data_IF_985871697744
#
_entry.id   IF_985871697744
#
_cell.length_a   1.000
_cell.length_b   1.000
_cell.length_c   1.000
_cell.angle_alpha   90.00
_cell.angle_beta   90.00
_cell.angle_gamma   90.00
#
_symmetry.space_group_name_H-M   'P 1'
#
loop_
_entity.id
_entity.type
_entity.pdbx_description
1 polymer ?
#
# COMPACT_ATOMS: atom_id res chain seq x y z
N UNK A 1 -1.19 11.22 -11.04
CA UNK A 1 -1.84 9.18 -11.23
C UNK A 1 -0.99 8.83 -9.75
N UNK A 2 -0.30 8.65 -9.12
CA UNK A 2 0.58 7.97 -8.70
C UNK A 2 -0.03 8.62 -6.97
N UNK A 3 0.60 10.53 -6.87
CA UNK A 3 0.32 11.12 -6.09
C UNK A 3 -1.26 11.13 -5.57
N UNK A 4 -2.36 10.80 -6.63
CA UNK A 4 -3.40 11.10 -6.10
C UNK A 4 -4.31 9.99 -5.64
N UNK A 5 -3.35 8.35 -6.07
CA UNK A 5 -3.99 7.38 -5.55
C UNK A 5 -3.12 7.31 -4.32
N UNK A 6 -2.21 7.82 -3.49
CA UNK A 6 -1.54 7.76 -2.26
C UNK A 6 -2.05 8.48 -1.46
N UNK A 7 -2.12 9.45 -1.72
CA UNK A 7 -3.36 10.86 -1.12
C UNK A 7 -4.55 10.18 -0.65
N UNK A 8 -5.17 10.01 -1.79
CA UNK A 8 -6.23 9.54 -1.79
C UNK A 8 -6.44 8.39 -0.63
N UNK A 9 -6.09 7.39 -0.59
CA UNK A 9 -5.85 6.41 -0.23
C UNK A 9 -5.63 6.46 1.86
N UNK A 10 -4.41 7.38 1.52
CA UNK A 10 -3.85 7.84 2.85
C UNK A 10 -5.26 8.41 3.75
N UNK A 11 -5.32 9.24 3.34
CA UNK A 11 -7.64 10.44 3.95
C UNK A 11 -7.78 9.30 3.63
N UNK A 12 -8.46 8.14 3.01
CA UNK A 12 -9.56 7.24 3.06
C UNK A 12 -9.05 6.38 4.34
N UNK A 13 -8.00 5.98 4.55
CA UNK A 13 -7.89 4.63 5.37
C UNK A 13 -7.35 5.06 6.82
N UNK A 14 -7.68 6.61 7.46
CA UNK A 14 -8.11 7.60 8.54
C UNK A 14 -9.36 7.73 8.45
N UNK A 15 -10.06 8.11 7.54
CA UNK A 15 -11.47 7.69 7.59
C UNK A 15 -12.25 6.77 7.79
N UNK A 16 -11.86 5.63 7.37
CA UNK A 16 -12.50 4.49 7.69
C UNK A 16 -12.35 3.95 8.77
N UNK A 17 -11.00 3.98 9.74
CA UNK A 17 -10.32 3.91 10.65
C UNK A 17 -10.94 4.65 11.80
N UNK A 18 -11.66 5.87 11.57
CA UNK A 18 -12.45 6.37 12.22
C UNK A 18 -14.13 6.47 12.46
N UNK A 19 -14.31 5.15 11.42
CA UNK A 19 -16.09 4.57 11.45
C UNK A 19 -15.78 3.39 11.54
N UNK A 20 -15.02 3.00 11.90
CA UNK A 20 -14.70 1.79 12.48
C UNK A 20 -14.93 1.60 14.06
N UNK A 21 -16.34 0.54 14.70
CA UNK A 21 -16.30 0.63 15.89
C UNK A 21 -15.46 -0.04 16.41
N UNK A 22 -14.89 0.66 17.74
CA UNK A 22 -13.61 0.07 18.64
C UNK A 22 -12.49 -0.43 17.68
N UNK A 23 -12.19 0.52 16.43
CA UNK A 23 -10.98 0.41 16.21
C UNK A 23 -9.34 0.73 16.75
N UNK A 24 -8.63 0.31 16.87
CA UNK A 24 -7.16 -0.10 17.50
C UNK A 24 -6.37 0.34 16.38
N UNK A 25 -5.65 1.65 16.37
CA UNK A 25 -4.39 1.31 15.33
C UNK A 25 -3.30 0.63 15.51
N UNK A 26 -3.04 0.08 17.01
CA UNK A 26 -1.76 -1.20 17.06
C UNK A 26 -2.77 -2.84 17.44
N UNK A 27 -3.54 -2.60 17.25
CA UNK A 27 -4.27 -3.80 17.93
C UNK A 27 -5.39 -4.58 16.67
N UNK A 28 -5.68 -3.95 15.63
CA UNK A 28 -6.34 -4.51 14.39
C UNK A 28 -5.45 -3.89 12.99
N UNK A 29 -5.33 -5.00 12.25
CA UNK A 29 -4.88 -5.05 10.53
C UNK A 29 -5.67 -3.86 10.23
N UNK A 30 -4.60 -3.71 9.36
CA UNK A 30 -5.48 -2.51 8.24
C UNK A 30 -6.56 -3.14 7.49
N UNK A 31 -6.44 -4.43 7.09
CA UNK A 31 -7.09 -5.03 6.47
C UNK A 31 -8.77 -5.13 7.04
N UNK A 32 -8.74 -5.33 8.53
CA UNK A 32 -9.63 -5.43 8.89
C UNK A 32 -10.92 -4.01 9.12
N UNK A 33 -10.65 -2.88 8.21
CA UNK A 33 -11.18 -1.83 8.09
C UNK A 33 -12.41 -2.65 6.45
N UNK A 34 -11.79 -3.02 5.92
CA UNK A 34 -12.39 -4.13 4.68
C UNK A 34 -13.24 -5.07 5.31
N UNK A 35 -12.96 -6.10 6.00
CA UNK A 35 -13.46 -6.73 6.82
C UNK A 35 -12.84 -7.38 8.10
N UNK A 36 -13.34 -7.61 8.98
CA UNK A 36 -12.35 -8.01 10.13
C UNK A 36 -12.87 -9.55 10.53
N UNK A 37 -12.01 -10.34 10.45
CA UNK A 37 -12.20 -11.94 10.03
C UNK A 37 -11.15 -12.54 11.35
N UNK A 38 -12.25 -13.35 12.06
CA UNK A 38 -11.26 -13.54 13.68
C UNK A 38 -12.03 -15.77 13.34
N UNK A 39 -10.84 -16.33 13.10
CA UNK A 39 -10.89 -18.07 12.68
C UNK A 39 -12.24 -18.35 11.64
N UNK A 40 -13.62 -18.69 11.90
CA UNK A 40 -14.55 -18.89 10.53
C UNK A 40 -15.48 -17.19 10.70
N UNK A 41 -15.31 -16.59 11.73
CA UNK A 41 -16.20 -15.65 12.09
C UNK A 41 -15.59 -14.43 11.04
N UNK A 42 -17.01 -13.38 9.98
CA UNK A 42 -16.18 -12.35 9.55
C UNK A 42 -17.37 -11.62 10.46
N UNK A 43 -17.02 -10.00 9.95
CA UNK A 43 -17.98 -9.32 10.72
C UNK A 43 -17.43 -7.89 9.49
N UNK A 44 -18.12 -6.94 9.52
CA UNK A 44 -18.16 -5.82 8.00
C UNK A 44 -18.47 -4.63 8.70
N UNK A 45 -17.70 -3.69 9.14
CA UNK A 45 -18.43 -2.36 9.82
C UNK A 45 -18.77 -1.76 8.14
N UNK A 46 -19.67 -1.17 7.72
CA UNK A 46 -20.24 -0.04 7.25
C UNK A 46 -20.17 1.81 7.86
N UNK A 47 -19.91 2.50 7.58
CA UNK A 47 -19.22 2.58 6.14
C UNK A 47 -17.80 2.35 5.60
N UNK A 48 -17.20 1.47 6.55
CA UNK A 48 -15.65 1.97 7.00
C UNK A 48 -15.03 1.03 5.87
N UNK A 49 -15.75 -0.27 6.05
CA UNK A 49 -15.23 -1.37 4.55
C UNK A 49 -15.58 -0.74 3.58
N UNK A 50 -16.87 -0.14 2.96
CA UNK A 50 -16.98 0.44 1.46
C UNK A 50 -16.33 1.20 0.91
N UNK A 51 -15.86 2.40 1.73
CA UNK A 51 -14.07 3.51 2.05
C UNK A 51 -13.35 2.51 1.80
N UNK A 52 -12.58 1.38 2.64
CA UNK A 52 -11.24 1.05 2.54
C UNK A 52 -11.17 0.22 1.52
N UNK A 53 -12.05 -0.47 0.72
CA UNK A 53 -11.85 -1.38 -0.02
C UNK A 53 -11.87 -0.66 -1.60
N UNK A 54 -12.97 0.37 -1.66
CA UNK A 54 -13.01 1.03 -3.11
C UNK A 54 -11.60 1.86 -2.94
N UNK A 55 -11.62 2.78 -1.97
CA UNK A 55 -10.05 3.26 -2.15
C UNK A 55 -8.56 2.61 -2.08
N UNK A 56 -8.58 1.78 -1.84
CA UNK A 56 -7.60 1.08 -1.86
C UNK A 56 -7.32 0.22 -3.60
N UNK A 57 -8.66 -0.21 -4.04
CA UNK A 57 -8.97 -0.27 -5.56
C UNK A 57 -8.24 0.75 -5.86
N UNK A 58 -9.07 1.75 -5.70
CA UNK A 58 -8.66 3.02 -6.87
C UNK A 58 -6.99 3.34 -6.46
N UNK A 59 -6.75 3.05 -5.48
CA UNK A 59 -5.05 3.10 -5.52
C UNK A 59 -4.11 2.36 -6.66
N UNK A 60 -4.71 0.95 -6.39
CA UNK A 60 -3.86 -0.36 -6.80
C UNK A 60 -4.63 0.50 -8.80
N UNK A 61 -5.36 0.40 -9.16
CA UNK A 61 -6.01 1.42 -10.60
C UNK A 61 -4.90 2.12 -11.21
N UNK A 62 -4.73 3.31 -9.90
CA UNK A 62 -4.14 4.45 -10.43
C UNK A 62 -2.88 4.04 -10.42
N UNK A 63 -1.82 3.47 -9.78
CA UNK A 63 -1.17 3.16 -10.35
C UNK A 63 -0.68 2.04 -11.18
N UNK A 64 -1.73 1.31 -11.50
CA UNK A 64 -1.61 0.56 -12.74
C UNK A 64 -1.35 1.36 -14.34
N UNK A 65 -2.60 2.25 -14.26
CA UNK A 65 -2.65 3.88 -15.10
C UNK A 65 -0.76 4.24 -15.29
N UNK A 66 -0.55 5.12 -14.03
CA UNK A 66 0.59 5.29 -13.64
C UNK A 66 1.98 4.56 -14.67
N UNK A 67 2.07 3.38 -14.37
CA UNK A 67 2.90 2.70 -14.87
C UNK A 67 2.88 1.98 -15.72
N UNK A 68 2.06 2.33 -16.63
CA UNK A 68 1.57 2.18 -18.08
C UNK A 68 2.22 3.64 -18.95
N UNK A 69 1.52 4.61 -18.13
CA UNK A 69 2.48 5.72 -19.05
C UNK A 69 3.59 5.93 -18.73
N UNK A 70 4.36 5.41 -17.55
CA UNK A 70 5.71 5.52 -17.70
C UNK A 70 6.48 4.57 -17.83
N UNK A 71 6.15 3.22 -18.43
CA UNK A 71 6.54 2.32 -19.51
C UNK A 71 6.41 3.18 -21.08
N UNK A 72 5.25 3.88 -21.06
CA UNK A 72 5.42 4.53 -22.47
C UNK A 72 6.34 5.33 -22.58
N UNK A 73 6.59 6.04 -21.79
CA UNK A 73 7.93 6.91 -21.31
C UNK A 73 9.25 7.15 -21.93
N UNK A 74 9.35 5.79 -21.90
CA UNK A 74 10.90 5.22 -22.07
C UNK A 74 10.84 5.20 -20.65
N UNK A 75 10.42 5.28 -19.63
CA UNK A 75 11.32 4.97 -17.98
C UNK A 75 11.80 3.50 -17.96
N UNK A 76 13.03 3.28 -16.86
CA UNK A 76 13.50 1.85 -16.78
C UNK A 76 12.18 0.84 -16.53
N UNK A 77 12.10 -0.41 -17.57
CA UNK A 77 11.16 -1.10 -17.57
C UNK A 77 11.18 -2.07 -16.19
N UNK A 78 11.79 -2.51 -15.45
CA UNK A 78 12.01 -2.92 -14.19
C UNK A 78 10.71 -2.23 -13.10
N UNK A 79 11.31 -0.69 -12.91
CA UNK A 79 10.37 0.12 -12.10
C UNK A 79 9.03 0.15 -12.04
N UNK A 80 8.82 0.52 -13.31
CA UNK A 80 7.41 0.70 -14.38
C UNK A 80 6.75 -1.16 -13.92
N UNK A 81 7.46 -2.01 -14.12
CA UNK A 81 6.98 -3.46 -13.73
C UNK A 81 6.85 -3.64 -12.74
N UNK A 82 7.53 -3.65 -11.69
CA UNK A 82 6.89 -3.54 -10.44
C UNK A 82 5.60 -2.70 -9.88
N UNK A 83 5.76 -1.42 -9.93
CA UNK A 83 4.84 -0.65 -9.92
C UNK A 83 3.58 -1.16 -10.22
N UNK A 84 3.54 -1.89 -11.77
CA UNK A 84 2.27 -2.57 -12.00
C UNK A 84 1.48 -3.85 -11.16
N UNK A 85 2.43 -4.76 -11.07
CA UNK A 85 2.52 -5.44 -9.94
C UNK A 85 2.33 -5.04 -8.91
N UNK A 86 2.32 -4.54 -8.12
CA UNK A 86 2.35 -3.74 -6.80
C UNK A 86 0.28 -3.14 -6.73
N UNK A 87 0.31 -2.66 -8.08
CA UNK A 87 -0.83 -1.91 -8.24
C UNK A 87 -1.82 -2.80 -8.68
N UNK A 88 -1.45 -3.95 -9.01
CA UNK A 88 -2.34 -5.03 -9.27
C UNK A 88 -3.02 -5.75 -7.98
N UNK A 89 -2.06 -5.70 -7.25
CA UNK A 89 -1.50 -6.45 -5.94
C UNK A 89 -2.69 -5.58 -4.73
N UNK A 90 -2.95 -4.68 -5.33
CA UNK A 90 -3.35 -3.08 -4.60
C UNK A 90 -5.33 -3.51 -5.11
N UNK A 91 -5.78 -3.65 -6.28
CA UNK A 91 -6.68 -3.56 -6.76
C UNK A 91 -7.23 -5.45 -6.11
N UNK A 92 -6.63 -6.16 -5.81
CA UNK A 92 -6.86 -7.43 -5.35
C UNK A 92 -7.31 -7.31 -4.06
N UNK A 93 -6.48 -6.41 -2.88
CA UNK A 93 -6.98 -6.27 -1.99
C UNK A 93 -8.65 -6.02 -1.65
N UNK A 94 -8.47 -4.89 -2.39
CA UNK A 94 -9.73 -4.04 -2.24
C UNK A 94 -11.43 -5.57 -3.06
N UNK A 95 -10.94 -6.07 -4.13
CA UNK A 95 -11.95 -6.32 -4.20
C UNK A 95 -12.26 -8.43 -3.49
N UNK A 96 -10.86 -8.89 -2.74
CA UNK A 96 -10.50 -9.68 -2.22
C UNK A 96 -10.18 -9.03 -0.53
N UNK A 97 -11.62 -8.27 0.17
CA UNK A 97 -11.72 -8.77 1.51
C UNK A 97 -11.35 -9.82 2.11
N UNK A 98 -10.68 -9.23 3.72
CA UNK A 98 -10.23 -10.60 4.46
C UNK A 98 -10.93 -12.09 4.72
N UNK A 99 -12.33 -11.39 3.98
CA UNK A 99 -13.32 -12.57 4.22
C UNK A 99 -12.88 -13.89 3.18
N UNK A 100 -12.06 -13.56 2.53
CA UNK A 100 -11.58 -13.84 1.27
C UNK A 100 -10.57 -14.76 1.54
N UNK A 101 -9.59 -14.65 2.68
CA UNK A 101 -8.99 -15.61 3.36
C UNK A 101 -7.66 -15.47 2.34
N UNK A 102 -7.16 -16.88 1.90
CA UNK A 102 -5.85 -16.76 0.88
C UNK A 102 -5.73 -15.85 0.05
N UNK A 103 -6.61 -15.46 -0.84
CA UNK A 103 -6.87 -14.75 -1.63
C UNK A 103 -6.30 -13.31 -1.68
N UNK A 104 -7.06 -12.98 -0.33
CA UNK A 104 -6.58 -11.32 0.37
C UNK A 104 -5.00 -11.30 0.70
N UNK A 105 -4.45 -12.27 1.57
CA UNK A 105 -3.24 -12.36 1.75
C UNK A 105 -2.41 -12.35 0.81
N UNK A 106 -2.50 -13.33 0.03
CA UNK A 106 -2.03 -12.96 -2.06
C UNK A 106 -1.46 -11.69 -2.28
N UNK A 107 -2.95 -11.22 -2.16
CA UNK A 107 -2.70 -9.68 -2.60
C UNK A 107 -2.18 -8.73 -1.91
N UNK A 108 -2.42 -8.89 -0.77
CA UNK A 108 -1.28 -8.39 0.45
C UNK A 108 -0.14 -8.14 -0.38
N UNK A 109 0.62 -9.47 0.47
CA UNK A 109 1.60 -9.62 -0.17
C UNK A 109 2.36 -9.03 -1.55
N UNK A 110 1.28 -9.36 -2.40
CA UNK A 110 1.99 -8.84 -3.81
C UNK A 110 1.67 -7.02 -3.75
N UNK A 111 1.00 -6.67 -2.74
CA UNK A 111 0.91 -5.10 -2.95
C UNK A 111 1.93 -4.74 -2.26
N UNK A 112 2.53 -5.16 -1.16
CA UNK A 112 3.91 -4.89 -0.22
C UNK A 112 5.30 -4.69 -0.33
N UNK A 113 5.02 -6.05 -1.38
CA UNK A 113 6.43 -6.51 -2.01
C UNK A 113 6.99 -6.31 -2.93
N UNK A 114 5.87 -5.77 -4.12
CA UNK A 114 6.14 -5.46 -5.38
C UNK A 114 6.34 -3.71 -4.86
N UNK A 115 5.70 -3.06 -3.69
CA UNK A 115 5.88 -1.94 -3.47
C UNK A 115 7.09 -1.54 -2.89
N UNK A 116 7.68 -2.19 -2.33
CA UNK A 116 8.47 -2.12 -1.71
C UNK A 116 10.31 -1.98 -2.49
N UNK A 117 10.01 -3.52 -3.50
CA UNK A 117 10.99 -3.14 -4.52
C UNK A 117 11.18 -2.26 -5.11
N UNK A 118 9.46 -1.79 -5.81
CA UNK A 118 9.39 -0.78 -7.25
C UNK A 118 9.93 0.74 -6.25
N UNK A 119 9.95 0.90 -5.03
CA UNK A 119 10.65 2.09 -4.09
C UNK A 119 11.93 1.81 -4.06
N UNK A 120 12.74 0.60 -3.78
CA UNK A 120 14.17 0.47 -4.27
C UNK A 120 14.89 0.77 -5.82
N UNK A 121 14.01 -0.16 -6.89
CA UNK A 121 14.39 0.36 -7.85
C UNK A 121 14.17 2.46 -8.59
N UNK A 122 13.49 2.55 -7.59
CA UNK A 122 13.10 4.12 -7.68
C UNK A 122 14.61 5.21 -7.75
N UNK A 123 15.71 4.48 -7.44
CA UNK A 123 16.83 5.71 -7.43
C UNK A 123 17.21 5.31 -9.37
N UNK A 124 17.02 4.99 -9.75
CA UNK A 124 16.78 4.90 -11.50
C UNK A 124 16.46 5.99 -11.85
N UNK A 125 14.92 6.66 -11.11
CA UNK A 125 14.48 7.48 -12.35
C UNK A 125 14.53 8.89 -10.91
N UNK A 126 14.84 8.78 -9.94
CA UNK A 126 15.21 9.84 -8.99
C UNK A 126 16.42 10.44 -9.26
N UNK A 127 16.45 11.87 -8.74
CA UNK A 127 17.45 12.30 -9.04
C UNK A 127 17.94 13.46 -7.07
N UNK A 128 18.95 14.25 -7.11
CA UNK A 128 19.12 14.66 -5.51
C UNK A 128 18.70 14.06 -4.65
N UNK A 129 18.69 14.56 -3.25
CA UNK A 129 17.86 13.62 -1.94
C UNK A 129 17.18 12.31 -2.48
N UNK A 130 16.61 12.89 -3.26
CA UNK A 130 15.12 11.94 -3.78
C UNK A 130 15.51 10.66 -3.73
N UNK A 131 16.60 10.30 -4.74
CA UNK A 131 17.87 9.44 -5.06
C UNK A 131 17.81 8.44 -3.86
N UNK A 132 18.52 8.87 -2.76
CA UNK A 132 18.66 8.23 -1.47
C UNK A 132 17.21 7.67 -0.21
N UNK A 133 16.71 8.93 -0.89
CA UNK A 133 15.24 8.79 0.32
C UNK A 133 14.57 7.47 0.04
N UNK A 134 14.29 7.62 -1.67
CA UNK A 134 13.34 6.75 -2.22
C UNK A 134 13.47 5.34 -1.75
N UNK A 135 14.65 4.34 -2.16
CA UNK A 135 15.17 3.23 -1.91
C UNK A 135 15.71 2.85 -0.62
N UNK A 136 15.66 4.04 0.33
CA UNK A 136 15.64 3.84 1.89
C UNK A 136 14.19 3.18 2.58
N UNK A 137 13.11 4.38 1.69
CA UNK A 137 11.90 3.93 2.34
C UNK A 137 11.40 2.24 1.84
N UNK A 138 12.17 2.03 0.24
CA UNK A 138 11.35 0.78 0.02
C UNK A 138 12.02 -0.26 0.95
N UNK A 139 13.60 -0.20 1.54
CA UNK A 139 14.66 -1.20 2.38
C UNK A 139 13.91 -1.17 3.77
N UNK A 140 13.25 -0.02 4.12
CA UNK A 140 12.48 -0.38 5.84
C UNK A 140 11.43 -0.58 5.55
N UNK A 141 10.52 -0.65 3.89
CA UNK A 141 9.28 -1.19 3.88
C UNK A 141 9.29 -2.45 3.94
N UNK A 142 9.37 -3.09 3.42
CA UNK A 142 10.67 -4.86 3.20
C UNK A 142 11.20 -5.20 4.42
N UNK A 143 11.66 -4.53 5.53
CA UNK A 143 12.07 -5.25 6.68
C UNK A 143 10.96 -4.85 7.63
N UNK A 144 9.97 -4.11 7.41
CA UNK A 144 8.50 -3.84 8.25
C UNK A 144 7.68 -5.18 7.73
N UNK A 145 7.78 -5.58 6.63
CA UNK A 145 7.32 -6.69 6.14
C UNK A 145 7.32 -7.88 6.61
N UNK A 146 8.84 -8.21 6.41
CA UNK A 146 9.34 -9.35 7.40
C UNK A 146 9.18 -9.42 8.62
N UNK A 147 9.01 -8.35 9.34
CA UNK A 147 8.95 -7.99 10.54
C UNK A 147 7.24 -8.47 11.19
N UNK A 148 6.79 -7.89 10.35
CA UNK A 148 4.83 -8.30 10.07
C UNK A 148 5.19 -10.03 9.86
N UNK A 149 5.77 -10.55 9.09
CA UNK A 149 5.59 -12.00 8.54
C UNK A 149 5.86 -12.76 9.61
N UNK A 150 7.15 -12.60 10.22
CA UNK A 150 7.35 -13.17 11.11
C UNK A 150 6.82 -13.06 13.01
N UNK A 151 5.61 -11.90 12.93
CA UNK A 151 4.89 -12.12 14.07
C UNK A 151 5.99 -11.08 15.07
N UNK A 152 6.48 -10.13 14.69
CA UNK A 152 7.53 -9.14 15.40
C UNK A 152 7.28 -7.58 15.47
N UNK A 153 6.63 -7.64 16.65
CA UNK A 153 5.48 -6.52 16.75
C UNK A 153 6.54 -5.31 17.46
N UNK A 154 7.46 -5.56 17.93
CA UNK A 154 8.35 -4.56 18.91
C UNK A 154 6.96 -3.47 19.89
N UNK A 155 6.10 -3.89 20.60
CA UNK A 155 5.16 -3.13 20.99
C UNK A 155 4.28 -2.32 20.34
N UNK A 156 4.23 -2.04 19.00
CA UNK A 156 3.24 -1.71 18.06
C UNK A 156 2.14 -2.09 17.58
N UNK A 157 1.65 -3.75 18.09
CA UNK A 157 1.46 -4.79 17.82
C UNK A 157 1.21 -5.17 16.26
N UNK A 158 -0.01 -5.66 15.83
CA UNK A 158 -0.07 -6.31 14.52
C UNK A 158 -0.23 -5.01 13.61
N UNK A 159 -1.09 -4.39 13.94
CA UNK A 159 -2.04 -3.30 13.44
C UNK A 159 -0.73 -2.02 13.08
N UNK A 160 0.36 -2.25 14.58
CA UNK A 160 1.10 -0.80 13.98
C UNK A 160 2.48 -1.63 13.26
N UNK A 161 2.98 -2.32 13.29
CA UNK A 161 3.49 -2.64 12.63
C UNK A 161 3.46 -2.72 10.89
N UNK A 162 2.10 -3.41 10.37
CA UNK A 162 1.70 -3.24 9.11
C UNK A 162 1.44 -1.53 8.69
N UNK A 163 0.98 -0.74 9.92
CA UNK A 163 0.78 0.57 9.76
C UNK A 163 2.02 1.41 9.14
N UNK A 164 3.15 0.84 9.79
CA UNK A 164 4.91 1.04 9.14
C UNK A 164 5.15 1.23 7.53
N UNK A 165 5.17 -0.29 7.79
CA UNK A 165 4.86 -1.15 6.32
C UNK A 165 4.44 -0.02 5.03
N UNK A 166 2.78 0.30 5.42
CA UNK A 166 2.07 0.66 4.25
C UNK A 166 2.21 2.21 4.39
N UNK A 167 2.62 3.13 5.26
CA UNK A 167 2.79 4.71 5.71
C UNK A 167 4.27 4.54 4.44
N UNK A 168 5.18 4.08 4.80
CA UNK A 168 6.70 4.34 3.86
C UNK A 168 5.98 3.72 2.40
N UNK A 169 5.61 3.03 2.59
CA UNK A 169 5.31 2.77 0.73
C UNK A 169 4.22 4.43 0.12
N UNK A 170 3.07 4.52 1.05
CA UNK A 170 2.08 5.58 0.58
C UNK A 170 3.08 6.60 0.31
N UNK A 171 3.68 7.18 1.38
CA UNK A 171 4.44 7.97 1.76
C UNK A 171 5.83 8.43 0.76
N UNK A 172 6.08 7.62 -0.02
CA UNK A 172 7.14 7.56 -1.38
C UNK A 172 6.14 7.76 -2.45
N UNK A 173 5.16 6.59 -2.42
CA UNK A 173 3.91 7.34 -3.71
C UNK A 173 3.54 8.80 -3.66
N UNK A 174 3.18 9.30 -2.23
CA UNK A 174 3.60 10.83 -2.77
C UNK A 174 4.23 11.52 -3.10
N UNK A 175 5.43 11.50 -2.37
CA UNK A 175 6.82 11.95 -2.80
C UNK A 175 7.00 11.72 -4.52
N UNK A 176 7.30 10.65 -4.99
CA UNK A 176 7.44 10.06 -6.47
C UNK A 176 6.05 10.87 -7.28
N UNK A 177 5.30 11.12 -6.84
CA UNK A 177 4.25 11.95 -7.38
C UNK A 177 4.68 12.82 -8.10
N UNK A 178 4.67 13.95 -6.44
CA UNK A 178 5.03 14.81 -6.32
C UNK A 178 6.37 15.59 -7.22
N UNK A 179 7.32 14.57 -7.06
CA UNK A 179 8.90 14.53 -7.82
C UNK A 179 8.61 14.57 -9.26
N UNK A 180 7.75 13.82 -9.49
CA UNK A 180 7.33 13.55 -11.22
C UNK A 180 6.91 14.91 -11.77
N UNK A 181 5.61 15.67 -10.49
CA UNK A 181 4.52 16.60 -11.31
C UNK A 181 5.76 17.89 -11.78
N UNK A 182 7.07 17.99 -10.50
CA UNK A 182 7.58 19.11 -10.68
C UNK A 182 8.68 18.99 -11.93
N UNK A 183 8.80 17.58 -12.82
CA UNK A 183 9.72 17.67 -13.75
C UNK A 183 8.77 17.91 -15.38
N UNK A 184 7.77 17.73 -15.12
CA UNK A 184 6.90 17.82 -16.51
C UNK A 184 6.68 19.38 -17.16
#
# INVERSE_FOLDING_TARGET
MIFIGCAQFLIMLVVSSSLYPGYSISHNYISDLGATCRGSSCIVFQPSSVIFNTSVSLLGYLLVVASILLARSGSKGIFASLLLISGLGAIGVGIFPESYGMLHSISALITFLFGGLAAITSHRILEGPARLIGPSMGVLALLFLALFILGIHMGLGPGGVERILAYLELLFGVMLGGYLMSRS
#
